data_IF_519225722162
#
_entry.id   IF_519225722162
#
_cell.length_a   1.000
_cell.length_b   1.000
_cell.length_c   1.000
_cell.angle_alpha   90.00
_cell.angle_beta   90.00
_cell.angle_gamma   90.00
#
_symmetry.space_group_name_H-M   'P 1'
#
loop_
_entity.id
_entity.type
_entity.pdbx_description
1 polymer ?
#
# COMPACT_ATOMS: atom_id res chain seq x y z
N UNK A 1 16.29 0.79 -56.18
CA UNK A 1 16.15 1.81 -55.15
C UNK A 1 14.83 1.52 -54.43
N UNK A 2 14.59 0.56 -53.46
CA UNK A 2 13.06 0.45 -52.79
C UNK A 2 13.36 -0.02 -51.46
N UNK A 3 13.33 0.37 -50.09
CA UNK A 3 13.32 0.33 -48.78
C UNK A 3 12.04 -0.66 -48.49
N UNK A 4 12.47 -1.99 -48.44
CA UNK A 4 11.60 -2.86 -47.22
C UNK A 4 11.63 -2.19 -45.79
N UNK A 5 10.83 -1.50 -45.11
CA UNK A 5 10.94 -2.07 -43.94
C UNK A 5 10.84 -2.93 -42.99
N UNK A 6 11.57 -3.49 -42.37
CA UNK A 6 11.47 -4.55 -41.54
C UNK A 6 10.55 -4.04 -40.14
N UNK A 7 9.81 -4.49 -39.75
CA UNK A 7 8.88 -4.62 -38.80
C UNK A 7 9.37 -5.52 -37.89
N UNK A 8 10.29 -5.22 -36.89
CA UNK A 8 10.21 -5.91 -35.82
C UNK A 8 9.50 -5.90 -34.77
N UNK A 9 9.00 -6.91 -34.87
CA UNK A 9 7.54 -7.52 -34.32
C UNK A 9 8.01 -7.82 -32.86
N UNK A 10 7.04 -6.94 -31.71
CA UNK A 10 7.54 -6.50 -30.48
C UNK A 10 6.93 -8.32 -29.82
N UNK A 11 8.07 -8.87 -29.26
CA UNK A 11 7.63 -10.39 -28.68
C UNK A 11 6.30 -10.14 -27.82
N UNK A 12 5.04 -10.76 -28.28
CA UNK A 12 3.87 -10.97 -27.50
C UNK A 12 4.41 -11.32 -25.94
N UNK A 13 3.56 -10.55 -24.39
CA UNK A 13 3.93 -10.70 -23.29
C UNK A 13 3.52 -12.22 -23.47
N UNK A 14 4.16 -13.09 -22.76
CA UNK A 14 4.00 -15.29 -22.64
C UNK A 14 2.57 -14.52 -21.97
N UNK A 15 1.56 -15.32 -22.15
CA UNK A 15 0.46 -15.55 -21.57
C UNK A 15 0.68 -15.93 -20.00
N UNK A 16 -0.67 -15.13 -19.44
CA UNK A 16 -0.71 -15.39 -17.85
C UNK A 16 -0.30 -17.14 -17.67
N UNK A 17 0.70 -17.32 -16.45
CA UNK A 17 0.85 -18.77 -16.20
C UNK A 17 -0.48 -19.32 -15.61
N UNK A 18 -0.22 -20.74 -16.31
CA UNK A 18 -1.37 -21.54 -15.76
C UNK A 18 -1.18 -21.72 -14.32
N UNK A 19 -2.47 -20.86 -13.56
CA UNK A 19 -3.40 -21.06 -12.46
C UNK A 19 -3.36 -22.24 -11.56
N UNK A 20 -2.44 -23.15 -11.73
CA UNK A 20 -2.44 -24.44 -10.77
C UNK A 20 -2.79 -23.92 -9.23
N UNK A 21 -3.98 -23.75 -9.21
CA UNK A 21 -4.61 -23.98 -7.64
C UNK A 21 -3.93 -24.73 -7.04
N UNK A 22 -2.76 -24.70 -5.79
CA UNK A 22 -2.91 -25.47 -4.96
C UNK A 22 -2.64 -24.60 -3.50
N UNK A 23 -3.79 -24.50 -3.17
CA UNK A 23 -4.35 -24.92 -1.71
C UNK A 23 -3.48 -26.45 -1.20
N UNK A 24 -3.04 -26.29 -0.79
CA UNK A 24 -2.20 -27.41 -0.03
C UNK A 24 -3.33 -28.34 0.99
N UNK A 25 -3.75 -29.13 0.25
CA UNK A 25 -4.43 -29.95 0.87
C UNK A 25 -4.34 -30.73 2.09
N UNK A 26 -4.74 -30.09 3.48
CA UNK A 26 -4.94 -30.73 4.42
C UNK A 26 -5.22 -32.94 4.65
N UNK A 27 -4.29 -33.41 4.33
CA UNK A 27 -5.04 -34.83 4.91
C UNK A 27 -5.56 -34.92 5.72
N UNK A 28 -6.82 -35.09 5.60
CA UNK A 28 -8.24 -35.15 6.89
C UNK A 28 -7.66 -35.58 8.14
N UNK A 29 -6.54 -35.95 8.52
CA UNK A 29 -5.75 -36.34 9.86
C UNK A 29 -5.13 -36.05 10.06
N UNK A 30 -3.96 -35.05 10.07
CA UNK A 30 -3.00 -34.10 10.52
C UNK A 30 -3.71 -32.81 11.30
N UNK A 31 -2.76 -32.65 12.22
CA UNK A 31 -2.92 -31.65 12.88
C UNK A 31 -2.55 -30.45 12.21
N UNK A 32 -2.95 -29.40 12.01
CA UNK A 32 -2.94 -28.32 10.94
C UNK A 32 -1.56 -27.64 10.72
N UNK A 33 -0.37 -27.82 9.68
CA UNK A 33 0.61 -27.67 10.02
C UNK A 33 1.03 -26.23 9.52
N UNK A 34 0.20 -25.50 9.68
CA UNK A 34 0.20 -23.79 10.02
C UNK A 34 0.25 -23.43 11.73
N UNK A 35 0.30 -24.34 12.01
CA UNK A 35 0.54 -24.22 13.85
C UNK A 35 1.40 -23.25 14.19
N UNK A 36 1.95 -23.00 15.02
CA UNK A 36 3.44 -22.19 15.17
C UNK A 36 4.10 -23.24 15.87
N UNK A 37 3.30 -23.85 17.04
CA UNK A 37 3.56 -25.21 17.73
C UNK A 37 4.21 -26.56 16.80
N UNK A 38 3.69 -26.20 15.70
CA UNK A 38 3.85 -27.51 15.16
C UNK A 38 5.43 -27.48 14.48
N UNK A 39 5.72 -25.69 14.02
CA UNK A 39 7.23 -25.25 13.44
C UNK A 39 7.65 -25.78 14.84
N UNK A 40 7.87 -25.42 15.72
CA UNK A 40 8.85 -25.69 16.58
C UNK A 40 9.09 -26.95 17.01
N UNK A 41 8.20 -27.88 16.71
CA UNK A 41 7.97 -29.16 16.91
C UNK A 41 9.15 -29.37 15.35
N UNK A 42 8.66 -29.55 14.33
CA UNK A 42 9.60 -29.55 13.64
C UNK A 42 9.77 -28.43 12.14
N UNK A 43 11.22 -27.78 12.63
CA UNK A 43 11.70 -26.26 12.09
C UNK A 43 11.37 -26.97 10.58
N UNK A 44 12.29 -28.06 10.45
CA UNK A 44 12.44 -28.15 8.65
C UNK A 44 11.35 -28.30 7.84
N UNK A 45 10.48 -29.10 8.31
CA UNK A 45 9.24 -29.34 7.76
C UNK A 45 9.15 -28.15 6.60
N UNK A 46 8.91 -26.64 7.19
CA UNK A 46 8.51 -25.76 6.09
C UNK A 46 9.57 -25.22 5.67
N UNK A 47 10.74 -25.47 5.37
CA UNK A 47 11.80 -25.28 4.74
C UNK A 47 12.08 -26.47 3.72
N UNK A 48 11.50 -27.83 4.20
CA UNK A 48 11.18 -28.71 2.66
C UNK A 48 10.62 -28.57 2.32
N UNK A 49 9.43 -27.98 2.36
CA UNK A 49 7.83 -28.09 1.93
C UNK A 49 8.09 -26.82 0.83
N UNK A 50 8.49 -25.70 1.23
CA UNK A 50 8.77 -24.97 0.41
C UNK A 50 9.99 -24.52 -0.76
N UNK A 51 10.69 -25.59 -0.65
CA UNK A 51 12.06 -26.01 -1.63
C UNK A 51 10.87 -26.67 -2.40
N UNK A 52 10.06 -27.75 -1.91
CA UNK A 52 9.06 -28.52 -2.84
C UNK A 52 8.44 -27.45 -4.04
N UNK A 53 8.32 -26.53 -3.06
CA UNK A 53 6.96 -25.91 -4.33
C UNK A 53 7.89 -24.76 -4.99
N UNK A 54 8.63 -24.82 -4.95
CA UNK A 54 9.76 -23.94 -5.84
C UNK A 54 9.07 -22.86 -6.42
N UNK A 55 9.71 -22.40 -7.48
CA UNK A 55 8.90 -20.92 -8.73
C UNK A 55 7.58 -21.25 -9.29
N UNK A 56 7.20 -22.21 -9.19
CA UNK A 56 5.83 -22.85 -9.51
C UNK A 56 4.99 -21.80 -9.76
N UNK A 57 4.82 -21.02 -8.40
CA UNK A 57 3.48 -20.11 -8.88
C UNK A 57 4.16 -18.85 -8.74
N UNK A 58 3.30 -17.75 -9.12
CA UNK A 58 3.66 -15.98 -9.43
C UNK A 58 3.06 -15.49 -8.01
N UNK A 59 2.10 -15.85 -7.44
CA UNK A 59 1.89 -15.68 -6.00
C UNK A 59 2.31 -16.94 -5.12
N UNK A 60 2.92 -16.50 -4.13
CA UNK A 60 3.29 -17.22 -2.76
C UNK A 60 3.06 -17.03 -1.63
N UNK A 61 2.12 -17.84 -0.77
CA UNK A 61 1.56 -16.87 0.58
C UNK A 61 1.55 -18.14 1.37
N UNK A 62 2.53 -17.94 2.46
CA UNK A 62 2.68 -18.47 3.60
C UNK A 62 1.94 -18.15 5.04
N UNK A 63 0.29 -18.90 5.32
CA UNK A 63 -0.22 -18.77 6.34
C UNK A 63 -0.24 -19.46 7.73
N UNK A 64 0.28 -18.71 8.45
CA UNK A 64 0.53 -19.14 9.81
C UNK A 64 0.00 -18.61 10.77
N UNK A 65 -1.06 -19.48 11.77
CA UNK A 65 -1.23 -19.61 12.75
C UNK A 65 -1.08 -19.40 13.80
N UNK A 66 -0.93 -18.29 14.99
CA UNK A 66 -0.05 -18.11 15.76
C UNK A 66 -1.08 -18.41 17.21
N UNK A 67 -0.21 -19.74 18.04
CA UNK A 67 -1.14 -20.14 18.92
C UNK A 67 -0.12 -20.35 19.99
N UNK A 68 1.25 -19.77 20.25
CA UNK A 68 2.12 -19.58 21.02
C UNK A 68 1.77 -18.64 21.58
N UNK A 69 2.34 -18.54 23.12
CA UNK A 69 2.60 -16.88 23.95
C UNK A 69 3.46 -16.35 23.55
N UNK A 70 4.93 -16.88 22.95
CA UNK A 70 5.77 -16.42 23.08
C UNK A 70 6.31 -16.60 21.31
N UNK A 71 5.73 -15.84 20.41
CA UNK A 71 5.71 -16.39 18.95
C UNK A 71 7.44 -15.26 18.68
N UNK A 72 7.41 -14.60 18.89
CA UNK A 72 8.86 -13.34 18.61
C UNK A 72 9.96 -13.95 18.16
N UNK A 73 10.76 -14.95 18.83
CA UNK A 73 11.81 -15.79 17.90
C UNK A 73 11.55 -16.91 16.44
N UNK A 74 10.14 -17.49 16.82
CA UNK A 74 10.05 -18.34 15.90
C UNK A 74 9.37 -17.82 14.38
N UNK A 75 8.57 -16.43 14.87
CA UNK A 75 8.67 -15.64 13.40
C UNK A 75 9.15 -14.45 13.08
N UNK A 76 10.28 -14.47 13.74
CA UNK A 76 11.77 -13.92 13.45
C UNK A 76 12.28 -14.80 12.24
N UNK A 77 12.18 -15.88 12.95
CA UNK A 77 12.98 -17.22 12.02
C UNK A 77 11.97 -17.32 10.40
N UNK A 78 10.69 -17.39 10.44
CA UNK A 78 9.75 -17.77 9.49
C UNK A 78 10.02 -16.49 8.26
N UNK A 79 9.56 -15.35 8.99
CA UNK A 79 9.83 -14.04 8.37
C UNK A 79 11.57 -14.27 7.43
N UNK A 80 12.66 -14.82 7.96
CA UNK A 80 13.73 -14.61 7.19
C UNK A 80 13.55 -15.92 5.98
N UNK A 81 13.14 -16.63 6.45
CA UNK A 81 12.69 -17.76 5.48
C UNK A 81 12.09 -17.33 4.48
N UNK A 82 10.69 -16.83 4.51
CA UNK A 82 9.66 -16.11 3.58
C UNK A 82 10.64 -15.21 2.78
N UNK A 83 11.45 -14.35 3.36
CA UNK A 83 12.30 -13.39 2.05
C UNK A 83 13.19 -14.34 1.54
N UNK A 84 13.76 -14.73 1.84
CA UNK A 84 14.91 -15.86 1.08
C UNK A 84 14.42 -16.56 -0.05
N UNK A 85 12.96 -17.37 0.23
CA UNK A 85 12.35 -18.14 -1.02
C UNK A 85 11.23 -17.40 -2.29
N UNK A 86 11.13 -15.49 -1.92
CA UNK A 86 10.14 -15.07 -1.96
C UNK A 86 9.20 -15.32 -1.91
N UNK A 87 8.37 -14.97 -0.99
CA UNK A 87 7.09 -16.05 -0.54
C UNK A 87 6.54 -14.86 0.36
N UNK A 88 5.00 -14.16 0.74
CA UNK A 88 4.22 -13.53 1.57
C UNK A 88 4.24 -14.30 2.47
N UNK A 89 4.45 -13.44 3.91
CA UNK A 89 3.95 -13.89 4.98
C UNK A 89 2.67 -13.44 6.06
N UNK A 90 1.85 -14.34 6.27
CA UNK A 90 0.49 -13.68 6.40
C UNK A 90 0.34 -14.31 8.05
N UNK A 91 0.37 -13.58 8.94
CA UNK A 91 -0.20 -13.98 10.07
C UNK A 91 -1.56 -14.04 10.90
N UNK A 92 -2.05 -15.48 11.17
CA UNK A 92 -3.68 -15.39 11.45
C UNK A 92 -3.48 -15.38 13.70
N UNK A 93 -3.98 -15.16 14.28
CA UNK A 93 -4.34 -15.21 15.90
C UNK A 93 -4.95 -15.69 16.26
N UNK A 94 -6.53 -16.28 14.67
CA UNK A 94 -7.57 -17.27 15.43
C UNK A 94 -7.71 -17.65 14.17
N UNK A 95 -8.45 -19.09 14.56
CA UNK A 95 -8.89 -19.78 12.75
C UNK A 95 -9.77 -19.06 12.16
N UNK A 96 -10.52 -18.37 12.46
CA UNK A 96 -11.73 -17.51 12.33
C UNK A 96 -11.04 -16.68 11.04
N UNK A 97 -9.97 -15.84 12.02
CA UNK A 97 -9.52 -14.67 11.01
C UNK A 97 -8.53 -15.67 9.45
N UNK A 98 -8.08 -16.35 10.03
CA UNK A 98 -7.28 -17.99 8.93
C UNK A 98 -8.43 -17.90 7.98
N UNK A 99 -9.63 -18.42 8.46
CA UNK A 99 -11.32 -18.62 7.76
C UNK A 99 -11.22 -16.85 6.47
N UNK A 100 -10.90 -16.08 7.48
CA UNK A 100 -11.71 -14.60 6.65
C UNK A 100 -10.80 -14.29 5.62
N UNK A 101 -9.32 -14.77 5.94
CA UNK A 101 -8.32 -14.29 4.91
C UNK A 101 -8.62 -15.20 3.80
N UNK A 102 -8.65 -16.63 4.40
CA UNK A 102 -8.55 -17.58 2.76
C UNK A 102 -10.11 -16.96 1.94
N UNK A 103 -10.61 -16.53 2.36
CA UNK A 103 -12.47 -16.01 1.78
C UNK A 103 -12.17 -14.70 0.95
N UNK A 104 -10.94 -13.94 1.54
CA UNK A 104 -10.79 -12.59 1.05
C UNK A 104 -9.87 -12.54 -0.31
N UNK A 105 -8.63 -14.10 0.26
CA UNK A 105 -8.20 -14.21 -1.17
C UNK A 105 -8.71 -14.73 -2.01
N UNK A 106 -9.51 -15.43 -1.99
CA UNK A 106 -10.53 -16.46 -3.04
C UNK A 106 -11.77 -15.18 -3.53
N UNK A 107 -12.51 -14.39 -2.93
CA UNK A 107 -13.18 -13.65 -3.29
C UNK A 107 -12.55 -12.11 -4.75
N UNK A 108 -11.52 -11.85 -4.02
CA UNK A 108 -10.34 -11.00 -4.41
C UNK A 108 -9.42 -11.43 -5.83
N UNK A 109 -9.48 -12.62 -6.04
CA UNK A 109 -8.91 -13.60 -7.32
C UNK A 109 -9.10 -12.81 -8.98
N UNK A 110 -10.39 -12.19 -8.83
CA UNK A 110 -10.70 -11.97 -10.08
C UNK A 110 -11.25 -10.40 -10.37
N UNK A 111 -10.94 -9.51 -8.75
CA UNK A 111 -11.09 -8.60 -8.50
C UNK A 111 -9.90 -7.79 -9.64
N UNK A 112 -10.24 -6.34 -10.23
CA UNK A 112 -9.04 -5.99 -10.84
C UNK A 112 -8.24 -5.06 -9.88
N UNK A 113 -7.17 -4.36 -9.85
CA UNK A 113 -6.13 -3.93 -8.85
C UNK A 113 -6.87 -2.28 -8.84
N UNK A 114 -7.91 -1.52 -9.81
CA UNK A 114 -8.40 -0.59 -9.22
C UNK A 114 -9.49 -0.31 -8.53
N UNK A 115 -9.52 -1.27 -8.02
CA UNK A 115 -10.55 -1.83 -6.46
C UNK A 115 -9.57 -1.08 -5.42
N UNK A 116 -8.33 -1.45 -5.44
CA UNK A 116 -6.75 -1.36 -4.45
C UNK A 116 -6.43 0.20 -4.66
N UNK A 117 -6.45 1.05 -5.64
CA UNK A 117 -6.27 2.44 -5.98
C UNK A 117 -7.08 3.56 -5.54
N UNK A 118 -6.25 4.22 -4.51
CA UNK A 118 -7.03 5.56 -3.63
C UNK A 118 -7.70 6.19 -4.58
N UNK A 119 -9.17 5.98 -4.33
CA UNK A 119 -10.18 6.54 -4.80
C UNK A 119 -9.79 8.23 -4.38
N UNK A 120 -9.12 9.04 -4.86
CA UNK A 120 -8.87 10.35 -5.20
C UNK A 120 -10.30 11.41 -5.31
N UNK A 121 -10.81 11.67 -4.19
CA UNK A 121 -12.08 12.25 -4.25
C UNK A 121 -11.49 12.98 -5.34
N UNK A 122 -12.72 13.46 -6.24
CA UNK A 122 -12.57 14.21 -7.93
C UNK A 122 -12.58 15.62 -7.77
N UNK A 123 -13.44 16.07 -6.36
CA UNK A 123 -14.15 17.11 -6.19
C UNK A 123 -12.68 17.99 -5.84
N UNK A 124 -12.78 19.28 -6.55
CA UNK A 124 -11.39 20.72 -6.61
C UNK A 124 -11.68 21.13 -5.26
N UNK A 125 -12.52 21.18 -4.70
CA UNK A 125 -12.64 21.91 -2.87
C UNK A 125 -12.26 20.70 -2.43
N UNK A 126 -12.28 19.78 -2.50
CA UNK A 126 -11.32 18.46 -1.84
C UNK A 126 -9.87 18.40 -1.99
N UNK A 127 -9.70 18.61 -2.88
CA UNK A 127 -8.28 18.67 -3.83
C UNK A 127 -7.28 19.92 -3.58
N UNK A 128 -8.01 21.33 -3.28
CA UNK A 128 -7.34 22.70 -2.92
C UNK A 128 -7.72 22.25 -1.34
N UNK A 129 -8.70 22.15 -0.43
CA UNK A 129 -8.65 21.62 1.22
C UNK A 129 -6.75 20.58 1.36
N UNK A 130 -7.02 19.31 0.19
CA UNK A 130 -5.70 18.30 1.16
C UNK A 130 -4.54 19.50 0.91
N UNK A 131 -4.34 19.65 -0.63
CA UNK A 131 -3.28 20.76 -0.78
C UNK A 131 -3.46 21.68 0.44
N UNK A 132 -3.87 22.33 0.40
CA UNK A 132 -3.56 23.37 2.01
C UNK A 132 -3.83 23.31 2.90
N UNK A 133 -3.99 21.73 3.79
CA UNK A 133 -3.63 21.56 4.86
C UNK A 133 -2.44 21.06 4.95
N UNK A 134 -1.39 21.03 3.82
CA UNK A 134 0.05 19.87 3.75
C UNK A 134 0.57 21.16 5.05
N UNK A 135 0.31 22.49 4.89
CA UNK A 135 0.75 23.38 5.95
C UNK A 135 0.62 23.54 6.96
N UNK A 136 1.36 22.74 7.89
CA UNK A 136 1.08 22.58 9.48
C UNK A 136 0.11 23.95 9.77
N UNK A 137 0.37 25.23 9.56
CA UNK A 137 -0.28 25.72 10.25
C UNK A 137 -1.96 26.08 10.06
N UNK A 138 -2.90 25.16 8.93
CA UNK A 138 -3.55 25.80 7.85
C UNK A 138 -4.94 24.45 8.18
N UNK A 139 -6.01 24.87 8.71
CA UNK A 139 -7.02 23.33 8.72
C UNK A 139 -7.81 23.57 7.94
N UNK A 140 -8.81 22.86 8.04
CA UNK A 140 -10.27 22.75 6.61
C UNK A 140 -10.96 23.54 6.61
N UNK A 141 -11.38 24.29 8.00
CA UNK A 141 -11.71 25.46 7.89
C UNK A 141 -11.12 26.84 7.43
N UNK A 142 -10.07 26.57 7.84
CA UNK A 142 -9.14 27.74 7.05
C UNK A 142 -8.92 27.22 5.48
N UNK A 143 -8.93 26.13 4.98
CA UNK A 143 -9.07 26.39 3.69
C UNK A 143 -9.96 26.40 2.55
N UNK A 144 -11.33 26.03 3.37
CA UNK A 144 -12.17 26.24 3.16
C UNK A 144 -12.73 28.29 3.12
N UNK A 145 -12.40 28.80 4.14
CA UNK A 145 -12.34 30.06 3.95
C UNK A 145 -11.75 30.99 2.71
N UNK A 146 -10.51 30.35 2.84
CA UNK A 146 -9.31 30.99 1.42
C UNK A 146 -9.75 30.89 0.13
N UNK A 147 -10.30 29.35 0.31
CA UNK A 147 -11.56 29.35 -1.01
C UNK A 147 -12.47 30.12 -1.62
N UNK A 148 -13.38 30.72 -0.66
CA UNK A 148 -14.44 31.18 -0.45
C UNK A 148 -13.98 32.75 -0.48
N UNK A 149 -12.93 32.92 -0.15
CA UNK A 149 -12.82 34.71 -0.03
C UNK A 149 -11.82 35.37 -1.17
N UNK A 150 -10.68 34.11 -1.76
CA UNK A 150 -10.24 33.87 -2.81
C UNK A 150 -10.75 33.53 -4.26
N UNK A 151 -11.60 32.89 -4.10
CA UNK A 151 -12.02 32.15 -5.14
C UNK A 151 -11.13 31.26 -6.53
N UNK A 152 -9.86 31.37 -6.32
CA UNK A 152 -8.90 30.47 -7.02
C UNK A 152 -7.60 30.36 -6.19
N UNK A 153 -6.51 29.37 -6.56
CA UNK A 153 -5.46 29.51 -6.15
C UNK A 153 -4.47 30.28 -6.70
N UNK A 154 -4.50 30.78 -8.26
CA UNK A 154 -3.84 31.87 -8.19
C UNK A 154 -3.57 33.27 -7.65
N UNK A 155 -5.21 33.72 -7.22
CA UNK A 155 -5.45 35.04 -6.37
C UNK A 155 -4.79 34.88 -4.82
N UNK A 156 -5.12 33.46 -4.44
CA UNK A 156 -4.52 32.86 -3.12
C UNK A 156 -2.60 33.58 -3.03
N UNK A 157 -2.28 32.74 -4.14
CA UNK A 157 -0.87 32.47 -4.19
C UNK A 157 -0.16 34.03 -4.69
N UNK A 158 -0.78 35.07 -4.99
CA UNK A 158 -1.09 36.05 -5.29
C UNK A 158 -0.81 37.26 -4.41
N UNK A 159 -1.51 36.80 -3.65
CA UNK A 159 -2.47 37.50 -2.01
C UNK A 159 -1.49 38.31 -0.92
N UNK A 160 -1.41 39.27 -0.49
CA UNK A 160 0.51 39.70 0.18
C UNK A 160 -0.41 39.27 1.54
N UNK A 161 0.47 39.76 2.53
CA UNK A 161 0.41 38.74 3.72
C UNK A 161 -0.34 39.24 4.97
N UNK A 162 -1.38 40.56 4.43
CA UNK A 162 -2.07 41.29 5.27
C UNK A 162 -3.52 41.16 4.42
N UNK A 163 -3.55 40.83 3.14
CA UNK A 163 -5.10 39.99 2.51
C UNK A 163 -5.12 38.61 3.45
N UNK A 164 -3.94 38.23 3.36
CA UNK A 164 -4.11 36.36 3.84
C UNK A 164 -4.72 37.24 5.65
N UNK A 165 -4.46 37.63 6.14
CA UNK A 165 -4.53 38.34 7.43
C UNK A 165 -6.11 38.89 7.98
N UNK A 166 -6.83 39.46 6.87
CA UNK A 166 -7.43 39.65 6.62
C UNK A 166 -8.88 38.98 6.82
N UNK A 167 -8.46 37.77 5.98
CA UNK A 167 -9.52 36.35 6.23
C UNK A 167 -10.22 35.81 7.77
N UNK A 168 -11.42 35.70 8.16
CA UNK A 168 -12.27 35.54 9.02
C UNK A 168 -11.56 34.15 9.53
N UNK A 169 -10.97 34.36 10.68
CA UNK A 169 -10.51 32.58 11.36
C UNK A 169 -8.99 33.06 10.87
N UNK A 170 -8.59 33.41 10.14
CA UNK A 170 -6.88 32.99 9.65
C UNK A 170 -6.24 34.18 10.85
N UNK A 171 -5.54 33.55 11.77
CA UNK A 171 -4.59 34.48 12.62
C UNK A 171 -3.48 35.10 11.66
N UNK A 172 -2.64 35.95 12.26
CA UNK A 172 -1.79 36.58 11.58
C UNK A 172 -0.31 35.78 11.12
N UNK A 173 -0.47 34.52 12.36
CA UNK A 173 0.83 33.75 12.39
C UNK A 173 0.63 32.52 11.29
N UNK A 174 -0.80 32.10 10.99
CA UNK A 174 -0.99 31.60 9.91
C UNK A 174 -1.02 31.90 8.59
N UNK A 175 -1.29 33.04 8.44
CA UNK A 175 -1.21 33.74 7.03
C UNK A 175 0.56 34.14 6.72
N UNK A 176 1.00 34.22 8.12
CA UNK A 176 2.31 34.48 7.80
C UNK A 176 3.22 32.93 7.38
N UNK A 177 2.90 32.26 8.13
CA UNK A 177 3.88 30.63 7.69
C UNK A 177 3.19 30.52 6.38
N UNK A 178 1.46 30.44 6.01
CA UNK A 178 1.30 30.56 4.65
C UNK A 178 1.80 31.04 3.28
N UNK A 179 1.95 32.43 3.58
CA UNK A 179 2.63 33.10 2.53
C UNK A 179 4.01 33.08 2.59
N UNK A 180 4.63 32.57 3.52
CA UNK A 180 6.20 32.29 3.87
C UNK A 180 6.00 30.86 2.77
N UNK A 181 5.56 29.58 3.13
CA UNK A 181 5.82 28.77 2.81
C UNK A 181 5.50 28.91 0.73
N UNK A 182 4.29 29.65 0.42
CA UNK A 182 4.73 29.87 -0.92
C UNK A 182 5.11 30.72 -1.81
N UNK A 183 6.22 31.49 -1.01
CA UNK A 183 7.02 32.75 -1.52
C UNK A 183 8.45 32.23 -1.12
N UNK A 184 8.81 31.33 -0.38
CA UNK A 184 9.90 30.69 -0.24
C UNK A 184 11.02 29.60 -1.13
N UNK A 185 11.68 30.28 -1.94
CA UNK A 185 12.96 29.66 -2.93
C UNK A 185 13.43 28.03 -2.32
N UNK A 186 13.08 27.32 -3.65
CA UNK A 186 13.13 26.19 -3.23
C UNK A 186 14.80 25.33 -3.19
N UNK A 187 15.33 26.41 -3.56
CA UNK A 187 16.73 26.60 -3.63
C UNK A 187 17.39 27.43 -2.80
N UNK A 188 17.93 26.97 -1.71
CA UNK A 188 18.84 27.91 -0.90
C UNK A 188 20.10 28.63 -1.27
N UNK A 189 19.91 30.10 -1.87
CA UNK A 189 20.20 30.72 -2.19
C UNK A 189 21.71 30.89 -1.72
N UNK A 190 22.95 30.86 -2.49
CA UNK A 190 24.48 30.86 -1.89
C UNK A 190 24.64 31.21 -0.93
#
# INVERSE_FOLDING_TARGET
MDPGKDKEGVPQPSGPPARKKFVIPLDEDEVPPGVLRYHNLHPDYIHGRLQSLGKNFALRVLLVQVDVKDPQQALKELAKMCILADCTLILAWSPEEAGRYLETYKAYEQKPADLLMEKLEQDFASRVTECLTTVKSVNKTDSQTLLTTFGSLEQLIAASREDLALCPGLGPQKARRLFDVLHEPFLKVP
#
